data_IF_290301569198
#
_entry.id   IF_290301569198
#
_cell.length_a   1.000
_cell.length_b   1.000
_cell.length_c   1.000
_cell.angle_alpha   90.00
_cell.angle_beta   90.00
_cell.angle_gamma   90.00
#
_symmetry.space_group_name_H-M   'P 1'
#
loop_
_entity.id
_entity.type
_entity.pdbx_description
1 polymer ?
#
# COMPACT_ATOMS: atom_id res chain seq x y z
N UNK A 1 -25.75 -31.06 -30.10
CA UNK A 1 -25.18 -30.19 -30.84
C UNK A 1 -25.44 -29.27 -31.09
N UNK A 2 -24.30 -28.39 -30.68
CA UNK A 2 -23.89 -26.86 -29.72
C UNK A 2 -24.25 -25.63 -30.62
N UNK A 3 -24.40 -25.17 -30.32
CA UNK A 3 -24.71 -23.22 -30.42
C UNK A 3 -25.06 -22.62 -31.67
N UNK A 4 -25.79 -21.93 -31.70
CA UNK A 4 -25.51 -20.88 -31.93
C UNK A 4 -26.64 -19.47 -32.08
N UNK A 5 -26.70 -18.61 -30.75
CA UNK A 5 -27.72 -16.84 -31.02
C UNK A 5 -26.42 -16.23 -29.60
N UNK A 6 -26.00 -14.91 -30.12
CA UNK A 6 -25.11 -13.75 -29.32
C UNK A 6 -24.97 -14.00 -28.15
N UNK A 7 -23.35 -14.28 -27.99
CA UNK A 7 -22.31 -14.48 -26.88
C UNK A 7 -21.55 -13.35 -26.38
N UNK A 8 -22.20 -11.90 -27.16
CA UNK A 8 -21.39 -10.80 -26.96
C UNK A 8 -21.64 -9.89 -25.65
N UNK A 9 -23.43 -10.00 -25.22
CA UNK A 9 -24.02 -9.44 -24.67
C UNK A 9 -23.87 -9.59 -22.98
N UNK A 10 -24.63 -11.33 -22.78
CA UNK A 10 -24.49 -12.15 -21.68
C UNK A 10 -23.10 -12.15 -21.32
N UNK A 11 -21.95 -12.06 -21.49
CA UNK A 11 -20.30 -11.82 -20.83
C UNK A 11 -20.26 -10.03 -20.26
N UNK A 12 -20.55 -9.43 -21.17
CA UNK A 12 -20.59 -7.96 -20.54
C UNK A 12 -21.84 -7.85 -19.13
N UNK A 13 -22.75 -8.37 -18.75
CA UNK A 13 -23.92 -8.43 -18.12
C UNK A 13 -23.22 -8.91 -16.83
N UNK A 14 -22.58 -10.18 -17.06
CA UNK A 14 -22.25 -11.33 -15.50
C UNK A 14 -20.95 -10.42 -15.12
N UNK A 15 -20.32 -10.13 -16.15
CA UNK A 15 -18.78 -9.41 -15.37
C UNK A 15 -18.77 -8.10 -14.95
N UNK A 16 -20.05 -7.04 -15.29
CA UNK A 16 -20.22 -5.90 -14.49
C UNK A 16 -20.66 -6.47 -12.89
N UNK A 17 -21.87 -7.51 -13.49
CA UNK A 17 -22.33 -8.53 -11.95
C UNK A 17 -21.15 -8.59 -11.25
N UNK A 18 -19.83 -9.43 -11.25
CA UNK A 18 -19.11 -9.92 -10.54
C UNK A 18 -18.25 -8.70 -10.41
N UNK A 19 -17.85 -7.55 -10.80
CA UNK A 19 -17.25 -6.51 -10.18
C UNK A 19 -18.22 -5.76 -8.68
N UNK A 20 -19.69 -5.12 -9.06
CA UNK A 20 -20.30 -5.32 -8.63
C UNK A 20 -21.10 -6.16 -7.01
N UNK A 21 -21.28 -7.18 -7.22
CA UNK A 21 -20.97 -8.27 -6.28
C UNK A 21 -19.69 -8.31 -5.31
N UNK A 22 -18.37 -8.01 -5.80
CA UNK A 22 -17.31 -7.83 -4.58
C UNK A 22 -17.40 -6.88 -4.38
N UNK A 23 -17.83 -5.74 -4.69
CA UNK A 23 -17.45 -4.31 -4.07
C UNK A 23 -18.59 -4.64 -2.89
N UNK A 24 -19.61 -5.39 -2.97
CA UNK A 24 -21.04 -5.08 -1.62
C UNK A 24 -20.42 -6.19 -1.00
N UNK A 25 -19.59 -6.92 -0.91
CA UNK A 25 -18.74 -7.59 0.46
C UNK A 25 -17.79 -6.43 1.09
N UNK A 26 -17.58 -5.56 0.52
CA UNK A 26 -16.67 -4.10 1.24
C UNK A 26 -17.80 -3.18 1.74
N UNK A 27 -19.21 -3.42 1.15
CA UNK A 27 -20.08 -2.27 1.49
C UNK A 27 -20.92 -2.61 3.06
N UNK A 28 -21.70 -1.59 3.59
CA UNK A 28 -22.24 -1.51 4.55
C UNK A 28 -23.26 -1.99 3.80
N UNK A 29 -23.89 -1.99 2.88
CA UNK A 29 -25.43 -1.96 1.97
C UNK A 29 -25.50 -2.71 1.24
N UNK A 30 -26.36 -4.16 1.27
CA UNK A 30 -26.86 -4.79 0.32
C UNK A 30 -27.45 -4.49 -0.90
N UNK A 31 -27.52 -5.79 -1.94
CA UNK A 31 -28.55 -5.22 -3.26
C UNK A 31 -29.52 -4.81 -3.07
N UNK A 32 -30.70 -4.98 -2.25
CA UNK A 32 -31.87 -4.31 -1.91
C UNK A 32 -31.87 -3.14 -1.18
N UNK A 33 -30.55 -2.28 -0.82
CA UNK A 33 -30.28 -1.44 -0.48
C UNK A 33 -30.52 -1.25 1.03
N UNK A 34 -30.66 -2.65 2.12
CA UNK A 34 -30.75 -2.42 3.08
C UNK A 34 -29.27 -2.13 4.08
N UNK A 35 -29.04 -2.09 5.00
CA UNK A 35 -28.02 -1.89 5.82
C UNK A 35 -27.60 -3.43 6.51
N UNK A 36 -26.64 -3.84 5.87
CA UNK A 36 -26.09 -5.18 6.65
C UNK A 36 -25.84 -4.90 7.93
N UNK A 37 -26.16 -6.18 8.63
CA UNK A 37 -26.31 -6.21 10.59
C UNK A 37 -24.56 -6.05 10.99
N UNK A 38 -24.65 -5.33 12.32
CA UNK A 38 -23.31 -4.93 12.60
C UNK A 38 -22.32 -6.48 12.77
N UNK A 39 -23.06 -7.22 13.29
CA UNK A 39 -22.43 -8.68 13.22
C UNK A 39 -21.96 -9.51 12.31
N UNK A 40 -22.27 -8.73 10.87
CA UNK A 40 -21.86 -9.71 9.18
C UNK A 40 -20.50 -8.65 9.18
N UNK A 41 -18.98 -9.78 8.87
CA UNK A 41 -17.91 -9.64 8.83
C UNK A 41 -18.15 -9.03 7.28
N UNK A 42 -17.05 -7.83 7.67
CA UNK A 42 -16.94 -7.15 6.21
C UNK A 42 -16.03 -6.58 5.65
N UNK A 43 -15.22 -7.17 4.06
CA UNK A 43 -14.09 -6.99 3.80
C UNK A 43 -13.25 -5.46 3.81
N UNK A 44 -12.34 -4.92 3.96
CA UNK A 44 -11.51 -4.29 3.91
C UNK A 44 -11.42 -3.22 2.75
N UNK A 45 -11.15 -1.96 2.81
CA UNK A 45 -11.29 -1.48 1.65
C UNK A 45 -9.49 -1.77 1.01
N UNK A 46 -8.76 -2.29 1.56
CA UNK A 46 -7.67 -2.88 0.98
C UNK A 46 -8.18 -4.15 -0.09
N UNK A 47 -8.92 -4.93 0.41
CA UNK A 47 -9.57 -6.01 -0.33
C UNK A 47 -9.84 -5.79 -1.43
N UNK A 48 -11.27 -4.84 -1.27
CA UNK A 48 -11.58 -3.99 -2.47
C UNK A 48 -10.43 -3.19 -3.58
N UNK A 49 -9.55 -2.79 -3.20
CA UNK A 49 -8.73 -2.20 -3.85
C UNK A 49 -7.78 -3.57 -4.62
N UNK A 50 -7.16 -4.04 -4.04
CA UNK A 50 -6.67 -5.52 -4.62
C UNK A 50 -7.72 -6.41 -5.86
N UNK A 51 -9.34 -5.71 -5.52
CA UNK A 51 -10.31 -6.93 -6.26
C UNK A 51 -10.06 -5.71 -7.53
N UNK A 52 -9.84 -4.92 -7.25
CA UNK A 52 -10.13 -4.11 -8.55
C UNK A 52 -8.52 -3.47 -9.22
N UNK A 53 -7.96 -4.08 -8.41
CA UNK A 53 -6.43 -4.12 -9.66
C UNK A 53 -6.56 -5.41 -10.40
N UNK A 54 -6.88 -6.55 -9.83
CA UNK A 54 -7.38 -7.70 -10.45
C UNK A 54 -7.84 -8.13 -11.46
N UNK A 55 -9.35 -7.21 -11.30
CA UNK A 55 -10.01 -7.00 -12.47
C UNK A 55 -9.71 -6.34 -13.68
N UNK A 56 -8.46 -4.92 -12.68
CA UNK A 56 -8.41 -3.97 -13.99
C UNK A 56 -7.19 -4.88 -15.20
N UNK A 57 -6.52 -5.86 -14.44
CA UNK A 57 -5.47 -5.87 -15.22
C UNK A 57 -6.26 -7.43 -15.92
N UNK A 58 -7.27 -8.29 -15.72
CA UNK A 58 -7.92 -9.07 -16.09
C UNK A 58 -8.71 -8.49 -17.59
N UNK A 59 -9.02 -7.42 -17.27
CA UNK A 59 -9.94 -6.66 -18.49
C UNK A 59 -8.83 -6.01 -19.55
N UNK A 60 -7.82 -5.40 -19.06
CA UNK A 60 -6.88 -5.15 -19.77
C UNK A 60 -6.26 -5.99 -20.44
N UNK A 61 -5.97 -7.15 -20.09
CA UNK A 61 -4.60 -8.58 -20.28
C UNK A 61 -5.55 -9.38 -21.04
N UNK A 62 -6.14 -9.77 -20.36
CA UNK A 62 -6.86 -11.23 -20.85
C UNK A 62 -8.17 -10.76 -21.68
N UNK A 63 -8.84 -9.91 -21.78
CA UNK A 63 -9.46 -9.32 -22.70
C UNK A 63 -9.62 -8.70 -23.44
N UNK A 64 -8.38 -8.19 -23.57
CA UNK A 64 -7.63 -7.13 -24.38
C UNK A 64 -8.14 -5.89 -24.55
N UNK A 65 -9.00 -5.11 -23.56
CA UNK A 65 -9.72 -4.06 -23.33
C UNK A 65 -8.60 -2.82 -23.07
N UNK A 66 -7.73 -3.11 -22.56
CA UNK A 66 -6.31 -1.98 -22.68
C UNK A 66 -6.47 -1.10 -21.33
N UNK A 67 -6.36 -0.60 -21.17
CA UNK A 67 -6.07 0.59 -20.05
C UNK A 67 -6.82 1.65 -20.23
N UNK A 68 -8.09 1.95 -21.27
CA UNK A 68 -8.81 2.87 -21.88
C UNK A 68 -9.98 2.97 -20.76
N UNK A 69 -10.57 4.41 -19.82
CA UNK A 69 -11.92 4.22 -19.57
C UNK A 69 -12.80 3.68 -20.16
N UNK A 70 -13.63 3.33 -19.36
CA UNK A 70 -14.99 2.48 -20.14
C UNK A 70 -15.58 3.48 -20.93
N UNK A 71 -15.78 3.99 -21.78
CA UNK A 71 -16.73 5.01 -22.63
C UNK A 71 -17.21 4.10 -23.82
N UNK A 72 -18.66 5.49 -24.36
CA UNK A 72 -18.98 4.76 -25.60
C UNK A 72 -17.95 5.30 -26.75
N UNK A 73 -17.91 4.66 -27.50
CA UNK A 73 -16.87 5.06 -29.19
C UNK A 73 -18.02 6.01 -29.71
N UNK A 74 -17.30 7.08 -30.15
CA UNK A 74 -18.14 8.15 -31.28
C UNK A 74 -18.62 7.52 -32.47
N UNK A 75 -17.38 6.41 -32.81
CA UNK A 75 -17.75 6.31 -33.99
C UNK A 75 -18.37 4.77 -33.91
N UNK A 76 -18.56 3.70 -33.53
CA UNK A 76 -19.59 2.04 -33.21
C UNK A 76 -20.40 2.31 -32.60
N UNK A 77 -20.85 3.47 -31.55
CA UNK A 77 -21.88 3.76 -30.75
C UNK A 77 -21.85 2.74 -29.78
N UNK A 78 -20.76 1.39 -29.51
CA UNK A 78 -20.69 0.51 -28.55
C UNK A 78 -19.63 1.25 -27.38
N UNK A 79 -19.94 0.58 -26.31
CA UNK A 79 -19.06 0.54 -25.07
C UNK A 79 -18.07 0.53 -25.04
N UNK A 80 -16.27 0.88 -24.84
CA UNK A 80 -15.13 0.19 -25.35
C UNK A 80 -14.66 1.15 -23.82
N UNK A 81 -13.15 -0.04 -23.71
CA UNK A 81 -12.16 0.39 -23.10
C UNK A 81 -12.38 -0.71 -21.51
N UNK A 82 -12.00 -0.28 -20.32
CA UNK A 82 -12.02 -1.48 -19.43
C UNK A 82 -12.96 -0.56 -17.99
N UNK A 83 -13.97 -1.76 -17.69
CA UNK A 83 -15.01 -1.05 -16.99
C UNK A 83 -14.39 -0.83 -15.59
N UNK A 84 -13.35 -1.44 -14.99
CA UNK A 84 -12.93 -1.19 -14.03
C UNK A 84 -12.23 -0.19 -13.70
N UNK A 85 -11.57 0.96 -14.55
CA UNK A 85 -11.56 1.98 -14.89
C UNK A 85 -12.41 3.25 -15.32
N UNK A 86 -13.44 2.43 -15.41
CA UNK A 86 -14.81 3.81 -15.50
C UNK A 86 -14.74 4.66 -14.47
N UNK A 87 -15.54 5.52 -14.70
CA UNK A 87 -15.69 7.04 -13.92
C UNK A 87 -16.42 6.35 -12.23
N UNK A 88 -17.37 5.94 -13.28
CA UNK A 88 -18.29 5.16 -12.14
C UNK A 88 -17.82 4.55 -10.96
N UNK A 89 -16.98 3.20 -11.39
CA UNK A 89 -16.07 2.62 -9.89
C UNK A 89 -15.15 3.37 -9.55
N UNK A 90 -14.69 4.37 -10.11
CA UNK A 90 -13.67 5.41 -9.33
C UNK A 90 -14.39 6.40 -8.27
N UNK A 91 -15.14 7.04 -8.94
CA UNK A 91 -15.93 7.38 -7.83
C UNK A 91 -16.91 6.55 -6.87
N UNK A 92 -17.30 5.41 -6.99
CA UNK A 92 -17.73 4.14 -5.80
C UNK A 92 -16.24 4.14 -5.09
N UNK A 93 -15.05 4.34 -5.93
CA UNK A 93 -14.18 3.41 -4.81
C UNK A 93 -13.44 4.53 -3.83
N UNK A 94 -13.22 5.40 -4.38
CA UNK A 94 -13.54 7.15 -3.35
C UNK A 94 -14.44 7.21 -2.18
N UNK A 95 -15.78 7.04 -2.50
CA UNK A 95 -16.74 6.69 -1.58
C UNK A 95 -16.72 5.68 -0.71
N UNK A 96 -16.26 4.65 -0.74
CA UNK A 96 -16.28 3.81 -0.37
C UNK A 96 -15.34 3.61 1.04
N UNK A 97 -13.63 4.36 0.32
CA UNK A 97 -12.37 4.62 1.41
C UNK A 97 -13.07 5.84 2.56
N UNK A 98 -13.92 6.49 2.34
CA UNK A 98 -14.42 7.78 2.77
C UNK A 98 -15.37 7.16 3.82
N UNK A 99 -16.37 6.20 3.55
CA UNK A 99 -16.67 5.67 4.26
C UNK A 99 -16.11 4.46 5.76
N UNK A 100 -15.24 3.99 4.84
CA UNK A 100 -14.14 3.00 5.78
C UNK A 100 -13.54 3.62 6.97
N UNK A 101 -12.83 4.65 6.45
CA UNK A 101 -11.79 5.79 7.10
C UNK A 101 -13.15 6.31 8.47
N UNK A 102 -14.00 6.82 7.95
CA UNK A 102 -15.33 6.96 8.75
C UNK A 102 -15.60 5.87 9.90
N UNK A 103 -15.64 4.49 9.43
CA UNK A 103 -15.78 3.45 10.49
C UNK A 103 -14.80 2.85 10.87
N UNK A 104 -13.79 3.57 11.03
CA UNK A 104 -12.46 3.56 11.96
C UNK A 104 -11.70 2.28 11.47
N UNK A 105 -11.71 2.02 9.65
CA UNK A 105 -10.50 1.73 9.31
C UNK A 105 -9.60 2.29 9.59
N UNK A 106 -8.49 2.38 10.02
CA UNK A 106 -7.30 3.06 9.75
C UNK A 106 -6.71 2.95 8.47
N UNK A 107 -6.59 4.08 8.19
CA UNK A 107 -5.70 4.01 6.68
C UNK A 107 -4.13 3.42 6.69
N UNK A 108 -4.51 2.24 6.86
CA UNK A 108 -3.38 1.64 7.20
C UNK A 108 -2.34 1.31 5.44
N UNK A 109 -1.51 2.32 5.33
CA UNK A 109 -0.31 1.91 4.14
C UNK A 109 0.04 0.80 4.13
N UNK A 110 0.14 0.04 3.33
CA UNK A 110 0.79 -1.23 3.44
C UNK A 110 2.53 -0.93 3.94
N UNK A 111 2.65 0.15 4.00
CA UNK A 111 4.00 0.31 4.73
C UNK A 111 4.11 1.42 6.13
N UNK A 112 3.36 0.98 6.35
CA UNK A 112 3.32 1.92 8.01
C UNK A 112 4.24 1.28 8.77
N UNK A 113 5.16 1.53 9.30
CA UNK A 113 5.91 1.33 10.25
C UNK A 113 5.47 1.05 11.57
N UNK A 114 4.90 0.18 12.36
CA UNK A 114 4.03 -0.03 13.56
C UNK A 114 4.98 0.38 15.23
N UNK A 115 4.68 0.31 16.20
CA UNK A 115 5.52 0.32 17.49
C UNK A 115 5.84 -0.78 17.24
N UNK A 116 4.90 -2.07 17.29
CA UNK A 116 5.12 -3.52 17.45
C UNK A 116 6.22 -4.13 16.45
N UNK A 117 5.96 -3.46 15.09
CA UNK A 117 7.02 -3.66 14.07
C UNK A 117 8.34 -3.07 14.35
N UNK A 118 8.30 -1.82 15.17
CA UNK A 118 10.00 -0.97 15.72
C UNK A 118 10.55 -2.61 17.18
N UNK A 119 9.44 -2.72 17.72
CA UNK A 119 9.93 -3.54 19.09
C UNK A 119 10.43 -4.77 18.55
N UNK A 120 10.00 -5.59 17.74
CA UNK A 120 9.93 -6.97 16.92
C UNK A 120 11.84 -6.70 16.25
N UNK A 121 11.47 -5.38 15.46
CA UNK A 121 13.23 -5.20 14.89
C UNK A 121 14.01 -5.01 15.80
N UNK A 122 14.23 -4.47 16.83
CA UNK A 122 14.99 -4.55 18.16
C UNK A 122 15.27 -5.32 18.89
N UNK A 123 14.33 -6.21 19.11
CA UNK A 123 14.38 -7.77 20.01
C UNK A 123 15.34 -8.56 18.61
N UNK A 124 15.00 -8.25 17.66
CA UNK A 124 15.82 -9.40 16.93
C UNK A 124 17.14 -8.92 16.75
N UNK A 125 17.63 -7.51 16.71
CA UNK A 125 18.64 -7.36 16.12
C UNK A 125 19.48 -7.27 17.32
N UNK A 126 19.06 -7.01 19.06
CA UNK A 126 19.66 -7.71 20.09
C UNK A 126 20.17 -9.05 20.17
N UNK A 127 19.60 -10.00 19.64
CA UNK A 127 20.05 -11.31 19.64
C UNK A 127 21.26 -11.58 19.51
N UNK A 128 21.70 -12.41 20.54
CA UNK A 128 23.61 -12.45 20.07
C UNK A 128 23.95 -12.92 19.36
N UNK A 129 23.73 -13.52 18.54
CA UNK A 129 24.06 -14.00 16.78
C UNK A 129 23.95 -12.72 15.57
N UNK A 130 23.16 -11.68 16.57
CA UNK A 130 23.21 -10.63 15.32
C UNK A 130 23.54 -9.36 16.08
N UNK A 131 24.00 -9.41 17.01
CA UNK A 131 24.27 -7.99 17.76
C UNK A 131 26.17 -8.38 17.83
N UNK A 132 26.63 -9.12 17.77
CA UNK A 132 27.97 -9.27 17.30
C UNK A 132 28.82 -8.71 15.82
N UNK A 133 29.68 -7.80 16.20
CA UNK A 133 30.13 -7.50 14.82
C UNK A 133 31.42 -8.25 14.39
N UNK A 134 30.67 -9.03 13.20
CA UNK A 134 31.73 -10.11 12.97
C UNK A 134 32.37 -9.31 11.95
N UNK A 135 34.01 -9.56 12.10
CA UNK A 135 35.21 -8.75 10.99
C UNK A 135 34.91 -9.22 9.43
N UNK A 136 35.42 -8.35 8.76
CA UNK A 136 34.90 -8.21 7.12
C UNK A 136 35.49 -9.41 6.68
N UNK A 137 35.09 -10.48 6.35
CA UNK A 137 35.22 -11.82 5.60
C UNK A 137 34.87 -11.51 4.03
N UNK A 138 35.85 -11.15 3.09
CA UNK A 138 35.66 -11.13 1.65
C UNK A 138 35.34 -12.08 1.50
N UNK A 139 33.88 -12.66 0.97
CA UNK A 139 33.35 -13.47 0.33
C UNK A 139 32.66 -13.38 -1.01
N UNK A 140 33.54 -14.74 -1.55
CA UNK A 140 33.62 -15.61 -2.89
C UNK A 140 32.13 -15.13 -3.66
N UNK A 141 32.19 -14.40 -4.23
CA UNK A 141 30.70 -14.33 -5.64
C UNK A 141 30.06 -15.71 -5.84
N UNK A 142 30.75 -16.74 -5.25
CA UNK A 142 30.34 -17.96 -6.06
C UNK A 142 29.26 -18.59 -5.12
N UNK A 143 29.33 -18.39 -3.63
CA UNK A 143 27.78 -19.19 -3.02
C UNK A 143 27.54 -17.59 -2.51
N UNK A 144 26.11 -18.29 -2.53
CA UNK A 144 25.61 -17.37 -2.66
C UNK A 144 24.81 -17.54 -1.00
N UNK A 145 25.14 -15.94 -0.28
CA UNK A 145 25.08 -16.21 1.49
C UNK A 145 23.14 -16.27 1.33
N UNK A 146 23.03 -16.63 2.02
CA UNK A 146 21.53 -16.77 3.17
C UNK A 146 20.84 -15.49 2.88
N UNK A 147 19.85 -15.49 2.35
CA UNK A 147 19.40 -14.27 1.97
C UNK A 147 18.89 -13.08 3.79
N UNK A 148 18.41 -14.06 4.62
CA UNK A 148 18.74 -13.74 6.06
C UNK A 148 19.83 -13.41 6.50
N UNK A 149 21.66 -13.26 6.23
CA UNK A 149 22.62 -12.57 6.44
C UNK A 149 22.72 -11.43 5.77
N UNK A 150 21.71 -10.33 5.29
CA UNK A 150 22.10 -9.06 4.86
C UNK A 150 22.79 -8.25 5.78
N UNK A 151 23.58 -7.09 5.42
CA UNK A 151 23.88 -6.04 6.51
C UNK A 151 24.78 -6.00 7.50
N UNK A 152 25.03 -7.34 8.47
CA UNK A 152 26.12 -7.53 9.52
C UNK A 152 25.22 -6.44 10.38
N UNK A 153 25.95 -7.19 11.76
CA UNK A 153 25.38 -5.82 12.81
C UNK A 153 25.62 -4.46 12.87
N UNK A 154 26.72 -4.08 12.04
CA UNK A 154 26.83 -2.18 12.23
C UNK A 154 25.34 -2.11 11.60
N UNK A 155 25.11 -2.41 9.97
CA UNK A 155 24.25 -1.62 9.36
C UNK A 155 22.70 -2.49 9.97
N UNK A 156 22.47 -2.83 10.59
CA UNK A 156 21.27 -3.37 11.50
C UNK A 156 21.07 -2.50 12.16
N UNK A 157 22.13 -2.49 13.05
CA UNK A 157 21.85 -0.80 14.52
C UNK A 157 22.13 0.10 13.86
N UNK A 158 22.67 1.04 12.37
CA UNK A 158 22.10 2.02 11.94
C UNK A 158 20.88 2.03 11.42
N UNK A 159 20.63 1.00 10.50
CA UNK A 159 18.97 0.90 10.61
C UNK A 159 18.00 1.26 11.09
N UNK A 160 18.33 0.14 12.25
CA UNK A 160 17.48 0.56 13.36
C UNK A 160 17.04 2.14 14.13
N UNK A 161 18.57 2.50 14.14
CA UNK A 161 18.41 4.03 14.39
C UNK A 161 17.71 4.60 13.29
N UNK A 162 17.65 4.71 12.35
CA UNK A 162 17.00 5.71 11.19
C UNK A 162 15.55 5.39 11.03
N UNK A 163 15.23 3.76 11.47
CA UNK A 163 13.46 3.85 11.74
C UNK A 163 12.99 4.21 13.04
N UNK A 164 14.12 4.63 14.07
CA UNK A 164 13.60 4.53 14.96
C UNK A 164 13.46 6.69 15.05
N UNK A 165 14.18 7.05 14.09
CA UNK A 165 14.12 8.56 14.04
C UNK A 165 12.90 9.06 13.13
N UNK A 166 12.92 8.25 11.99
CA UNK A 166 11.99 8.12 11.04
C UNK A 166 10.49 8.40 12.28
N UNK A 167 10.17 7.11 12.85
CA UNK A 167 9.37 7.39 13.68
C UNK A 167 8.76 8.24 14.25
N UNK A 168 10.15 9.05 15.20
CA UNK A 168 9.87 9.69 16.54
C UNK A 168 9.99 11.28 16.13
N UNK A 169 10.50 11.24 14.29
CA UNK A 169 10.08 12.97 13.92
C UNK A 169 9.33 12.53 13.28
N UNK A 170 8.84 11.47 12.60
CA UNK A 170 7.70 11.75 11.51
C UNK A 170 8.57 11.78 10.40
N UNK A 171 9.62 11.37 10.18
CA UNK A 171 10.14 11.94 8.65
C UNK A 171 10.84 10.08 7.41
N UNK A 172 10.62 11.30 6.69
CA UNK A 172 10.44 9.67 5.38
C UNK A 172 12.11 9.38 5.52
N UNK A 173 11.79 8.24 4.89
CA UNK A 173 13.34 7.50 4.94
C UNK A 173 14.49 8.34 4.27
N UNK A 174 14.31 8.87 2.99
CA UNK A 174 15.32 9.91 2.61
C UNK A 174 15.56 11.67 3.22
N UNK A 175 15.09 12.03 4.20
CA UNK A 175 14.75 12.92 5.11
C UNK A 175 15.75 12.52 6.18
N UNK A 176 15.95 11.48 6.61
CA UNK A 176 16.51 10.54 7.95
C UNK A 176 18.07 10.71 7.37
N UNK A 177 18.15 10.15 5.84
CA UNK A 177 19.45 10.27 5.03
C UNK A 177 20.55 11.30 4.81
N UNK A 178 19.64 12.42 5.16
CA UNK A 178 20.38 13.37 4.80
C UNK A 178 20.74 14.35 6.65
N UNK A 179 20.08 13.61 7.61
CA UNK A 179 21.06 13.59 9.03
C UNK A 179 22.63 13.18 9.11
N UNK A 180 23.07 14.47 9.44
CA UNK A 180 24.70 14.02 9.87
C UNK A 180 24.67 14.29 10.80
N UNK A 181 26.56 13.85 11.35
CA UNK A 181 26.69 13.63 13.08
C UNK A 181 26.58 15.17 13.59
N UNK A 182 26.85 16.12 12.99
CA UNK A 182 27.11 17.46 13.41
C UNK A 182 25.21 18.02 13.75
N UNK A 183 24.30 17.50 13.32
CA UNK A 183 22.71 17.40 13.71
C UNK A 183 22.59 16.85 15.02
N UNK A 184 23.25 16.34 15.79
CA UNK A 184 23.09 15.24 16.57
C UNK A 184 23.57 16.04 17.96
N UNK A 185 23.27 16.86 18.90
CA UNK A 185 23.85 17.69 19.69
C UNK A 185 23.30 16.56 21.17
N UNK A 186 24.04 16.20 22.46
CA UNK A 186 23.83 15.96 23.39
C UNK A 186 23.89 16.42 24.66
N UNK A 187 22.12 17.09 24.90
CA UNK A 187 22.18 18.51 25.92
C UNK A 187 22.01 17.85 27.28
N UNK A 188 21.76 16.56 27.75
CA UNK A 188 21.79 15.78 28.88
C UNK A 188 22.41 14.28 28.46
N UNK A 189 22.38 13.56 29.38
CA UNK A 189 22.62 12.18 29.43
C UNK A 189 21.46 11.41 29.05
N UNK A 190 20.03 11.99 28.91
CA UNK A 190 18.72 11.29 28.62
C UNK A 190 18.27 12.36 27.97
N UNK A 191 18.83 13.55 26.82
CA UNK A 191 18.20 14.34 26.02
C UNK A 191 19.30 14.65 24.94
N UNK A 192 18.53 13.68 23.67
CA UNK A 192 19.38 14.15 22.35
C UNK A 192 18.13 15.02 21.24
N UNK A 193 18.86 16.45 21.52
CA UNK A 193 19.19 17.35 20.37
C UNK A 193 19.40 16.99 18.68
N UNK A 194 18.22 17.05 17.81
CA UNK A 194 18.07 16.39 16.78
C UNK A 194 17.74 18.02 15.60
N UNK A 195 18.50 18.47 15.16
CA UNK A 195 18.76 19.21 14.54
C UNK A 195 18.43 19.34 13.18
N UNK A 196 16.99 19.72 12.29
CA UNK A 196 16.63 19.06 10.86
C UNK A 196 17.69 20.45 10.22
N UNK A 197 18.06 19.54 9.24
CA UNK A 197 18.90 20.36 8.07
C UNK A 197 17.99 20.95 6.98
N UNK A 198 16.82 20.13 7.42
CA UNK A 198 15.54 20.71 6.01
C UNK A 198 14.00 20.97 6.85
N UNK A 199 13.09 21.75 6.08
CA UNK A 199 12.42 22.00 6.52
C UNK A 199 10.82 21.06 6.49
N UNK A 200 10.44 20.44 7.39
CA UNK A 200 9.62 19.49 7.51
C UNK A 200 8.67 19.74 6.61
N UNK A 201 8.72 18.92 5.34
CA UNK A 201 7.43 19.81 4.41
C UNK A 201 5.93 19.40 5.33
N UNK A 202 5.46 21.26 4.97
CA UNK A 202 4.40 21.26 5.11
C UNK A 202 3.02 20.57 5.07
N UNK A 203 1.93 19.47 5.68
CA UNK A 203 1.16 18.80 5.18
C UNK A 203 0.16 19.24 3.75
N UNK A 204 0.04 20.86 4.65
CA UNK A 204 -0.48 21.54 3.20
C UNK A 204 0.62 22.09 2.28
N UNK A 205 0.69 21.53 0.96
CA UNK A 205 1.56 21.78 0.15
C UNK A 205 1.53 23.35 -0.19
N UNK A 206 2.42 23.92 -0.05
CA UNK A 206 2.70 25.97 -0.96
C UNK A 206 3.50 26.21 -0.74
N UNK A 207 4.47 26.64 -1.00
CA UNK A 207 5.23 27.94 -1.04
C UNK A 207 5.19 28.17 -3.09
N UNK A 208 4.57 28.95 -3.69
CA UNK A 208 4.42 29.66 -4.76
C UNK A 208 5.60 30.55 -4.23
N UNK A 209 6.60 30.04 -4.78
CA UNK A 209 7.60 31.04 -5.78
C UNK A 209 8.14 30.63 -7.20
#
# INVERSE_FOLDING_TARGET
MYLCVDNVRVSLFNQIKIVHLQQLRCDDRNFDGTMKLPSETRDTYNHAQKMRAAMTYGFGRLCGLGALPWHQSEVTGKMVGNPSVSETVGTYMTSLRRRKVRAGETATSARAITQETLGKLYELNNRPENSTVKEYAAGSRKQGKPEHEWGGARARRLLTLAYVLSFLCLLRFDEVLKIQMHDIEWVSDTCIKLTLPFRKTNQFGGEFL
#
